data_IF_444562151364
#
_entry.id   IF_444562151364
#
_cell.length_a   1.000
_cell.length_b   1.000
_cell.length_c   1.000
_cell.angle_alpha   90.00
_cell.angle_beta   90.00
_cell.angle_gamma   90.00
#
_symmetry.space_group_name_H-M   'P 1'
#
loop_
_entity.id
_entity.type
_entity.pdbx_description
1 polymer ?
#
# COMPACT_ATOMS: atom_id res chain seq x y z
N UNK A 1 -20.93 -60.12 -43.14
CA UNK A 1 -20.87 -58.45 -42.63
C UNK A 1 -21.07 -58.34 -41.45
N UNK A 2 -21.93 -59.24 -40.46
CA UNK A 2 -22.23 -58.80 -39.34
C UNK A 2 -21.19 -58.85 -38.16
N UNK A 3 -20.27 -59.78 -38.41
CA UNK A 3 -18.96 -60.64 -37.44
C UNK A 3 -18.40 -59.82 -37.53
N UNK A 4 -17.68 -58.35 -38.82
CA UNK A 4 -16.92 -57.70 -38.39
C UNK A 4 -17.51 -56.12 -38.01
N UNK A 5 -18.90 -55.76 -37.88
CA UNK A 5 -19.68 -54.89 -37.75
C UNK A 5 -19.11 -55.34 -35.98
N UNK A 6 -19.88 -56.09 -35.56
CA UNK A 6 -19.64 -56.47 -34.15
C UNK A 6 -18.27 -56.44 -33.17
N UNK A 7 -17.29 -57.29 -34.17
CA UNK A 7 -16.05 -56.80 -33.90
C UNK A 7 -15.39 -55.60 -33.76
N UNK A 8 -15.63 -54.41 -34.62
CA UNK A 8 -16.06 -52.84 -34.42
C UNK A 8 -16.05 -52.53 -33.84
N UNK A 9 -17.48 -52.50 -33.29
CA UNK A 9 -18.23 -52.58 -31.93
C UNK A 9 -17.22 -52.86 -30.41
N UNK A 10 -17.00 -54.16 -30.73
CA UNK A 10 -16.45 -54.64 -29.34
C UNK A 10 -14.95 -54.10 -29.40
N UNK A 11 -14.44 -53.44 -29.79
CA UNK A 11 -12.73 -53.06 -29.59
C UNK A 11 -13.38 -51.44 -29.53
N UNK A 12 -13.97 -50.53 -30.68
CA UNK A 12 -14.15 -49.63 -30.32
C UNK A 12 -14.82 -48.69 -29.49
N UNK A 13 -15.81 -49.40 -28.99
CA UNK A 13 -17.04 -48.76 -28.17
C UNK A 13 -16.27 -49.69 -26.64
N UNK A 14 -15.74 -50.57 -26.47
CA UNK A 14 -14.96 -50.82 -25.30
C UNK A 14 -13.90 -49.80 -24.81
N UNK A 15 -12.97 -49.54 -25.91
CA UNK A 15 -11.69 -48.68 -25.78
C UNK A 15 -11.96 -47.66 -25.25
N UNK A 16 -13.72 -47.06 -26.05
CA UNK A 16 -13.62 -45.55 -25.72
C UNK A 16 -14.18 -45.73 -24.09
N UNK A 17 -14.80 -46.55 -23.52
CA UNK A 17 -15.41 -46.81 -22.72
C UNK A 17 -14.26 -47.05 -21.38
N UNK A 18 -13.43 -47.75 -21.99
CA UNK A 18 -11.98 -47.98 -20.83
C UNK A 18 -11.35 -46.33 -20.48
N UNK A 19 -11.46 -45.78 -21.48
CA UNK A 19 -10.35 -44.40 -21.80
C UNK A 19 -11.45 -43.26 -21.09
N UNK A 20 -12.72 -43.20 -21.40
CA UNK A 20 -13.27 -42.64 -20.74
C UNK A 20 -13.65 -42.74 -19.00
N UNK A 21 -13.51 -44.45 -18.31
CA UNK A 21 -13.37 -44.95 -16.76
C UNK A 21 -12.01 -44.47 -16.59
N UNK A 22 -10.70 -44.38 -17.52
CA UNK A 22 -9.92 -44.05 -17.12
C UNK A 22 -9.61 -42.65 -16.73
N UNK A 23 -10.27 -41.98 -17.71
CA UNK A 23 -9.71 -40.32 -17.64
C UNK A 23 -10.98 -39.93 -16.32
N UNK A 24 -11.99 -40.23 -16.18
CA UNK A 24 -12.75 -39.93 -14.66
C UNK A 24 -12.50 -40.67 -13.44
N UNK A 25 -11.23 -42.03 -13.32
CA UNK A 25 -10.70 -42.27 -12.30
C UNK A 25 -9.47 -41.46 -12.21
N UNK A 26 -8.51 -40.53 -13.24
CA UNK A 26 -8.05 -39.80 -12.87
C UNK A 26 -8.11 -38.39 -12.47
N UNK A 27 -8.98 -37.62 -13.34
CA UNK A 27 -9.75 -36.99 -13.11
C UNK A 27 -10.05 -36.57 -11.12
N UNK A 28 -11.05 -37.93 -10.95
CA UNK A 28 -10.92 -37.78 -9.03
C UNK A 28 -9.86 -37.92 -8.74
N UNK A 29 -8.76 -39.10 -9.12
CA UNK A 29 -7.48 -38.75 -8.11
C UNK A 29 -6.77 -37.23 -8.21
N UNK A 30 -6.77 -36.51 -8.92
CA UNK A 30 -6.39 -34.96 -8.98
C UNK A 30 -6.73 -34.52 -8.20
N UNK A 31 -8.33 -34.46 -8.15
CA UNK A 31 -9.37 -33.83 -7.09
C UNK A 31 -9.23 -34.03 -5.99
N UNK A 32 -8.96 -35.12 -5.28
CA UNK A 32 -8.31 -35.61 -4.05
C UNK A 32 -7.20 -35.20 -4.29
N UNK A 33 -5.81 -35.03 -4.42
CA UNK A 33 -5.16 -34.80 -4.66
C UNK A 33 -5.33 -32.92 -4.41
N UNK A 34 -6.13 -32.17 -5.14
CA UNK A 34 -6.42 -30.97 -4.84
C UNK A 34 -7.06 -30.61 -3.44
N UNK A 35 -8.08 -31.21 -3.00
CA UNK A 35 -8.91 -31.21 -1.78
C UNK A 35 -7.57 -31.99 -0.46
N UNK A 36 -7.26 -32.39 -0.80
CA UNK A 36 -5.76 -32.31 0.22
C UNK A 36 -4.91 -31.35 0.88
N UNK A 37 -4.48 -30.92 -0.70
CA UNK A 37 -3.92 -29.91 -0.42
C UNK A 37 -4.36 -28.33 -0.03
N UNK A 38 -5.86 -28.13 -0.23
CA UNK A 38 -6.37 -26.86 0.55
C UNK A 38 -6.82 -27.44 1.76
N UNK A 39 -6.91 -28.78 2.11
CA UNK A 39 -6.86 -28.81 3.90
C UNK A 39 -5.46 -28.69 4.26
N UNK A 40 -4.61 -28.89 4.11
CA UNK A 40 -3.48 -28.50 4.48
C UNK A 40 -3.33 -27.05 4.43
N UNK A 41 -3.49 -26.47 3.33
CA UNK A 41 -3.24 -24.81 3.32
C UNK A 41 -4.87 -24.17 4.63
N UNK A 42 -5.96 -24.95 4.37
CA UNK A 42 -6.44 -24.32 5.53
C UNK A 42 -6.30 -24.21 7.04
N UNK A 43 -5.47 -25.92 7.27
CA UNK A 43 -4.61 -25.98 8.29
C UNK A 43 -3.60 -25.12 8.60
N UNK A 44 -2.48 -24.80 7.54
CA UNK A 44 -1.78 -24.05 7.64
C UNK A 44 -2.13 -22.36 7.98
N UNK A 45 -3.47 -22.05 7.69
CA UNK A 45 -3.76 -20.49 7.84
C UNK A 45 -4.44 -20.53 9.03
N UNK A 46 -5.02 -21.34 9.60
CA UNK A 46 -5.70 -21.39 10.92
C UNK A 46 -4.31 -21.26 11.78
N UNK A 47 -3.03 -22.40 11.58
CA UNK A 47 -2.37 -22.16 12.69
C UNK A 47 -1.55 -20.57 12.49
N UNK A 48 -1.27 -20.06 11.48
CA UNK A 48 -0.87 -18.41 11.44
C UNK A 48 -1.72 -17.62 12.26
N UNK A 49 -3.30 -17.99 12.48
CA UNK A 49 -3.63 -17.04 12.96
C UNK A 49 -4.24 -17.38 14.48
N UNK A 50 -3.17 -18.58 14.99
CA UNK A 50 -3.41 -18.65 16.46
C UNK A 50 -3.96 -19.81 16.80
N UNK A 51 -4.93 -20.46 15.89
CA UNK A 51 -5.87 -21.92 15.82
C UNK A 51 -5.22 -22.94 16.22
N UNK A 52 -5.65 -24.04 16.16
CA UNK A 52 -5.36 -25.93 16.26
C UNK A 52 -3.72 -26.05 16.72
N UNK A 53 -3.10 -24.92 17.70
CA UNK A 53 -2.04 -24.98 18.18
C UNK A 53 -1.50 -26.21 18.92
N UNK A 54 -2.67 -26.31 19.98
CA UNK A 54 -2.67 -27.30 20.69
C UNK A 54 -1.74 -29.04 19.89
N UNK A 55 -2.17 -29.07 18.64
CA UNK A 55 -2.22 -30.29 17.69
C UNK A 55 -0.52 -30.31 17.12
N UNK A 56 0.37 -28.98 17.41
CA UNK A 56 1.61 -28.50 17.03
C UNK A 56 2.81 -29.00 17.85
N UNK A 57 3.64 -30.00 17.32
CA UNK A 57 4.54 -30.04 18.02
C UNK A 57 5.76 -29.03 18.12
N UNK A 58 6.52 -29.26 19.41
CA UNK A 58 7.54 -27.79 19.53
C UNK A 58 8.25 -27.18 18.53
N UNK A 59 9.00 -28.67 17.53
CA UNK A 59 9.13 -27.90 16.56
C UNK A 59 8.75 -26.91 15.60
N UNK A 60 7.17 -27.69 15.37
CA UNK A 60 6.56 -26.73 14.29
C UNK A 60 6.02 -25.55 14.72
N UNK A 61 5.85 -25.35 16.29
CA UNK A 61 5.90 -24.46 16.85
C UNK A 61 7.40 -23.51 16.67
N UNK A 62 8.15 -23.39 16.83
CA UNK A 62 9.43 -23.07 16.42
C UNK A 62 9.47 -21.99 15.33
N UNK A 63 9.10 -23.01 14.15
CA UNK A 63 9.03 -22.81 12.88
C UNK A 63 8.20 -21.76 12.37
N UNK A 64 6.67 -21.92 13.23
CA UNK A 64 6.13 -20.74 13.22
C UNK A 64 5.82 -19.80 14.05
N UNK A 65 6.45 -19.57 14.91
CA UNK A 65 7.11 -18.57 15.66
C UNK A 65 8.27 -17.82 14.82
N UNK A 66 8.90 -18.07 13.99
CA UNK A 66 10.18 -17.87 13.05
C UNK A 66 9.38 -17.55 12.04
N UNK A 67 8.78 -18.10 11.44
CA UNK A 67 8.02 -17.35 9.87
C UNK A 67 6.90 -16.15 10.37
N UNK A 68 6.73 -16.17 11.44
CA UNK A 68 5.67 -14.76 11.86
C UNK A 68 6.48 -14.01 12.43
N UNK A 69 7.74 -13.90 12.83
CA UNK A 69 8.44 -13.23 13.31
C UNK A 69 9.45 -12.21 12.36
N UNK A 70 9.81 -13.59 11.27
CA UNK A 70 10.36 -12.71 9.94
C UNK A 70 9.25 -11.82 9.08
N UNK A 71 8.11 -12.43 8.91
CA UNK A 71 6.90 -11.82 8.16
C UNK A 71 6.89 -10.25 8.75
N UNK A 72 6.35 -9.92 10.57
CA UNK A 72 6.19 -9.38 11.37
C UNK A 72 7.26 -7.68 10.98
N UNK A 73 8.54 -8.52 10.69
CA UNK A 73 9.22 -7.44 11.12
C UNK A 73 10.09 -7.03 9.16
N UNK A 74 9.26 -7.81 8.26
CA UNK A 74 9.04 -7.51 7.36
C UNK A 74 7.91 -6.47 6.57
N UNK A 75 7.18 -6.58 7.42
CA UNK A 75 5.57 -5.36 7.66
C UNK A 75 6.40 -4.17 7.90
N UNK A 76 6.65 -4.33 9.33
CA UNK A 76 6.98 -3.29 9.78
C UNK A 76 8.02 -2.31 9.30
N UNK A 77 8.81 -3.18 8.79
CA UNK A 77 10.16 -2.35 7.70
C UNK A 77 9.73 -2.02 6.41
N UNK A 78 8.42 -2.24 5.42
CA UNK A 78 8.43 -2.20 4.32
C UNK A 78 6.84 -0.33 4.81
N UNK A 79 6.31 -0.66 6.15
CA UNK A 79 5.42 0.29 6.52
C UNK A 79 5.86 1.62 6.92
N UNK A 80 7.42 1.65 7.47
CA UNK A 80 7.90 2.27 8.21
C UNK A 80 8.75 3.52 7.26
N UNK A 81 9.48 2.61 5.77
CA UNK A 81 10.08 2.74 4.92
C UNK A 81 9.14 3.83 4.51
N UNK A 82 8.04 3.50 3.74
CA UNK A 82 7.01 4.04 2.96
C UNK A 82 6.29 4.96 3.97
N UNK A 83 6.45 5.23 5.30
CA UNK A 83 5.92 6.20 5.77
C UNK A 83 6.87 7.35 5.61
N UNK A 84 8.49 7.18 5.62
CA UNK A 84 9.65 8.19 5.90
C UNK A 84 9.55 8.62 4.60
N UNK A 85 9.58 7.87 3.03
CA UNK A 85 9.20 8.31 1.99
C UNK A 85 8.35 9.54 1.25
N UNK A 86 6.79 9.00 2.25
CA UNK A 86 5.70 10.45 2.23
C UNK A 86 6.48 11.25 2.99
N UNK A 87 7.16 11.21 3.84
CA UNK A 87 7.76 12.56 5.51
C UNK A 87 8.56 13.01 4.23
N UNK A 88 9.73 12.79 3.33
CA UNK A 88 10.58 13.08 2.53
C UNK A 88 9.49 13.94 1.80
N UNK A 89 8.95 13.24 0.62
CA UNK A 89 8.36 14.08 -0.20
C UNK A 89 7.39 15.27 0.16
N UNK A 90 6.42 15.31 1.17
CA UNK A 90 6.10 16.46 2.18
C UNK A 90 6.85 17.30 2.32
N UNK A 91 8.03 17.43 3.24
CA UNK A 91 9.16 18.42 3.33
C UNK A 91 9.51 19.07 2.25
N UNK A 92 9.79 18.29 1.48
CA UNK A 92 10.30 18.98 -0.37
C UNK A 92 9.43 19.56 -0.58
N UNK A 93 8.25 19.39 -0.57
CA UNK A 93 6.93 20.07 -1.05
C UNK A 93 6.58 21.39 -0.50
N UNK A 94 6.89 21.42 1.15
CA UNK A 94 6.39 22.60 1.79
C UNK A 94 7.77 23.24 1.29
N UNK A 95 8.68 22.53 1.47
CA UNK A 95 10.47 23.92 1.38
C UNK A 95 10.00 24.49 -0.17
N UNK A 96 9.49 24.12 -1.16
CA UNK A 96 9.31 24.60 -2.25
C UNK A 96 8.42 25.65 -3.04
N UNK A 97 7.27 24.98 -1.72
CA UNK A 97 6.15 26.42 -1.65
C UNK A 97 6.36 27.49 -1.12
N UNK A 98 6.93 27.30 0.07
CA UNK A 98 7.73 28.28 1.50
C UNK A 98 8.81 29.25 -0.11
N UNK A 99 9.77 28.25 -0.73
CA UNK A 99 10.68 30.11 -1.80
C UNK A 99 10.03 29.83 -2.57
N UNK A 100 8.71 29.35 -3.06
CA UNK A 100 7.91 30.54 -4.14
C UNK A 100 6.83 31.58 -3.54
N UNK A 101 6.78 31.24 -2.56
CA UNK A 101 5.60 32.28 -1.30
C UNK A 101 6.80 33.37 -1.29
N UNK A 102 7.78 33.25 -0.84
CA UNK A 102 8.72 34.26 -0.30
C UNK A 102 9.21 35.33 -1.87
N UNK A 103 9.79 34.36 -2.96
CA UNK A 103 9.80 35.10 -3.90
C UNK A 103 8.47 35.83 -4.40
N UNK A 104 7.34 35.47 -4.40
CA UNK A 104 6.14 36.40 -4.65
C UNK A 104 5.69 37.36 -4.17
N UNK A 105 5.84 37.42 -2.87
CA UNK A 105 6.31 38.68 -1.51
C UNK A 105 7.23 39.51 -1.66
N UNK A 106 8.69 39.04 -2.16
CA UNK A 106 9.74 40.17 -2.81
C UNK A 106 8.89 40.90 -4.01
N UNK A 107 8.57 39.82 -4.84
CA UNK A 107 7.98 40.87 -6.18
C UNK A 107 6.85 41.49 -5.77
N UNK A 108 5.52 41.29 -4.83
CA UNK A 108 5.06 42.00 -4.66
C UNK A 108 5.56 43.27 -3.56
N UNK A 109 6.46 43.52 -2.88
CA UNK A 109 7.03 44.81 -2.28
C UNK A 109 8.05 45.35 -3.21
N UNK A 110 8.60 44.95 -4.51
CA UNK A 110 9.13 45.79 -5.60
C UNK A 110 8.23 46.48 -6.42
N UNK A 111 7.08 45.79 -6.19
CA UNK A 111 5.81 46.55 -7.44
C UNK A 111 4.97 47.72 -6.45
N UNK A 112 4.93 47.75 -5.11
CA UNK A 112 4.33 48.37 -4.27
C UNK A 112 5.66 49.76 -4.46
N UNK A 113 6.68 49.42 -4.35
CA UNK A 113 7.47 50.40 -4.17
C UNK A 113 8.09 51.22 -5.45
N UNK A 114 7.53 49.98 -6.73
CA UNK A 114 7.85 50.89 -8.28
C UNK A 114 6.46 51.68 -8.33
N UNK A 115 5.15 51.11 -8.16
CA UNK A 115 4.21 52.01 -7.49
C UNK A 115 3.76 53.43 -7.05
N UNK A 116 4.79 53.54 -6.32
CA UNK A 116 5.29 55.29 -6.07
C UNK A 116 6.22 56.19 -6.32
N UNK A 117 5.44 56.51 -7.72
CA UNK A 117 5.51 57.63 -8.46
C UNK A 117 5.59 58.19 -7.37
N UNK A 118 6.41 59.63 -7.70
CA UNK A 118 6.63 60.56 -6.16
C UNK A 118 5.27 61.49 -6.26
N UNK A 119 4.23 61.16 -4.87
CA UNK A 119 3.20 61.97 -4.70
C UNK A 119 4.46 62.92 -4.01
N UNK A 120 4.57 64.03 -5.39
CA UNK A 120 5.16 65.33 -4.98
C UNK A 120 4.30 66.44 -5.23
N UNK A 121 3.00 66.38 -4.87
CA UNK A 121 2.80 67.62 -4.63
C UNK A 121 1.50 67.26 -3.38
N UNK A 122 2.14 67.65 -2.14
CA UNK A 122 1.43 67.70 -1.01
C UNK A 122 1.07 68.99 -1.13
N UNK A 123 -0.39 69.52 -0.91
CA UNK A 123 -0.90 70.13 0.23
C UNK A 123 -2.70 70.30 -0.11
N UNK A 124 -3.11 68.81 0.16
CA UNK A 124 -4.30 70.21 0.99
C UNK A 124 -5.73 69.42 1.60
N UNK A 125 -5.94 69.01 2.86
CA UNK A 125 -7.06 68.85 3.02
C UNK A 125 -7.58 67.03 4.15
N UNK A 126 -8.01 67.39 5.05
CA UNK A 126 -8.80 66.02 5.84
C UNK A 126 -8.57 64.80 5.88
N UNK A 127 -8.22 64.73 7.44
CA UNK A 127 -8.54 63.58 8.16
C UNK A 127 -9.44 61.82 7.77
N UNK A 128 -8.25 61.11 8.45
CA UNK A 128 -9.25 59.78 8.66
C UNK A 128 -7.66 59.22 10.15
N UNK A 129 -8.67 58.49 10.59
CA UNK A 129 -7.43 57.89 11.79
C UNK A 129 -7.45 56.53 11.35
N UNK A 130 -5.86 56.07 11.54
CA UNK A 130 -5.65 54.82 11.41
C UNK A 130 -6.06 53.89 12.00
N UNK A 131 -6.73 52.61 11.77
CA UNK A 131 -6.89 51.42 12.03
C UNK A 131 -6.90 50.42 11.95
N UNK A 132 -6.44 49.56 12.88
CA UNK A 132 -5.75 48.12 12.06
C UNK A 132 -4.15 47.82 12.61
N UNK A 133 -3.42 48.25 13.53
CA UNK A 133 -2.50 47.02 14.16
C UNK A 133 -3.15 46.11 14.94
N UNK A 134 -3.36 44.90 14.49
CA UNK A 134 -3.11 43.77 14.70
C UNK A 134 -3.13 42.54 13.86
N UNK A 135 -2.55 41.73 14.23
CA UNK A 135 -2.44 40.11 13.59
C UNK A 135 -1.20 40.32 12.87
N UNK A 136 -0.26 40.21 13.52
CA UNK A 136 1.04 39.49 12.88
C UNK A 136 1.52 38.92 14.39
N UNK A 137 1.01 38.13 14.80
CA UNK A 137 1.41 37.20 15.93
C UNK A 137 2.17 36.34 15.10
N UNK A 138 3.77 35.88 15.15
CA UNK A 138 5.05 34.97 14.57
C UNK A 138 4.30 33.63 15.31
N UNK A 139 4.21 32.96 14.85
CA UNK A 139 4.24 31.53 15.75
C UNK A 139 5.71 30.57 15.56
N UNK A 140 6.62 30.72 16.31
CA UNK A 140 7.82 29.95 16.65
C UNK A 140 7.55 28.93 16.43
N UNK A 141 8.54 28.48 15.10
CA UNK A 141 8.39 26.97 14.85
C UNK A 141 9.66 26.59 16.29
N UNK A 142 8.94 25.79 16.88
CA UNK A 142 10.32 25.22 17.75
C UNK A 142 10.73 23.76 17.03
N UNK A 143 12.15 23.69 16.96
CA UNK A 143 12.88 22.76 16.45
C UNK A 143 13.68 22.44 17.06
N UNK A 144 13.04 21.58 18.16
CA UNK A 144 13.48 20.31 19.20
C UNK A 144 12.92 19.14 19.19
N UNK A 145 12.73 17.98 18.29
CA UNK A 145 12.66 16.83 18.88
C UNK A 145 14.01 15.84 18.42
N UNK A 146 14.78 15.72 19.14
CA UNK A 146 16.04 14.68 19.08
C UNK A 146 15.28 13.61 19.84
N UNK A 147 15.67 12.43 18.80
CA UNK A 147 15.01 11.01 19.54
C UNK A 147 16.69 10.61 19.69
N UNK A 148 16.76 10.19 20.57
CA UNK A 148 17.85 8.88 20.41
C UNK A 148 17.58 7.45 21.16
#
# INVERSE_FOLDING_TARGET
MTKTVEKYHKYSYNELQTNQSANATQNYQDYERLKANVEILQRSQRNLLGEDIAQMNTTELEQLENQLEAALMNIRSTKTQFMLDQLADLHNRETQLVEKNNALRNKLEETDHNSQVPDRMLAVGSNFPPQSHRFSHHVGVNSNLQFG
#
